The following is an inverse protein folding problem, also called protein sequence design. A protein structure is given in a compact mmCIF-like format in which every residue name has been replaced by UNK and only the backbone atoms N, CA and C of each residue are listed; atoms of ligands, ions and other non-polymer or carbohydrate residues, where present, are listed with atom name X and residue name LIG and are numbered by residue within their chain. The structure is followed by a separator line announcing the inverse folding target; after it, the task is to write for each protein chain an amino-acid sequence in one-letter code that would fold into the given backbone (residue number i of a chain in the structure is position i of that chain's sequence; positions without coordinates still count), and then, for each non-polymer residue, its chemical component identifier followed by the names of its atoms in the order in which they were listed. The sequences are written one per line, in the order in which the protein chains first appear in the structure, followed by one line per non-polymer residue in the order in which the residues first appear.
data_IF_440877102732
#
_entry.id   IF_440877102732
#
_cell.length_a   1.000
_cell.length_b   1.000
_cell.length_c   1.000
_cell.angle_alpha   90.00
_cell.angle_beta   90.00
_cell.angle_gamma   90.00
#
_symmetry.space_group_name_H-M   'P 1'
#
loop_
_entity.id
_entity.type
_entity.pdbx_description
1 polymer ?
#
# COMPACT_ATOMS: atom_id res chain seq x y z
N UNK A 1 14.68 -0.08 -13.82
CA UNK A 1 16.16 0.51 -14.00
C UNK A 1 16.85 0.41 -13.04
N UNK A 2 18.52 0.66 -13.06
CA UNK A 2 19.08 0.46 -12.60
C UNK A 2 19.46 0.65 -11.01
N UNK A 3 19.07 1.17 -10.51
CA UNK A 3 18.17 1.87 -9.32
C UNK A 3 17.53 1.85 -8.30
N UNK A 4 16.24 1.13 -9.39
CA UNK A 4 15.23 0.85 -8.85
C UNK A 4 14.88 -0.27 -7.67
N UNK A 5 15.95 -1.20 -7.84
CA UNK A 5 16.16 -2.15 -6.37
C UNK A 5 16.68 -1.57 -5.32
N UNK A 6 17.50 -0.88 -5.50
CA UNK A 6 18.34 -0.41 -4.70
C UNK A 6 17.32 1.36 -3.68
N UNK A 7 16.49 2.12 -4.73
CA UNK A 7 15.88 2.93 -3.83
C UNK A 7 14.71 1.94 -2.92
N UNK A 8 13.94 1.22 -3.67
CA UNK A 8 13.17 0.70 -3.27
C UNK A 8 13.37 -0.22 -1.42
N UNK A 9 14.34 -1.10 -1.57
CA UNK A 9 15.07 -1.50 -0.61
C UNK A 9 15.43 -0.05 1.24
N UNK A 10 15.79 1.12 0.56
CA UNK A 10 15.69 1.65 1.63
C UNK A 10 15.04 2.92 1.66
N UNK A 11 13.65 2.77 0.59
CA UNK A 11 12.78 3.71 1.13
C UNK A 11 12.33 4.03 2.50
N UNK A 12 12.03 5.29 2.95
CA UNK A 12 11.93 5.56 4.30
C UNK A 12 12.32 4.84 5.85
N UNK A 13 13.53 4.49 5.44
CA UNK A 13 14.41 3.94 6.33
C UNK A 13 15.03 4.67 7.56
N UNK A 14 14.65 5.75 7.08
CA UNK A 14 15.54 6.88 8.23
C UNK A 14 16.74 7.27 7.92
N UNK A 15 17.69 6.97 6.37
CA UNK A 15 18.46 7.37 6.20
C UNK A 15 18.26 8.17 5.27
N UNK A 16 19.27 9.05 4.99
CA UNK A 16 19.01 9.90 3.49
C UNK A 16 19.85 9.26 2.25
N UNK A 17 19.42 8.93 1.67
CA UNK A 17 19.93 8.41 0.13
C UNK A 17 19.43 9.24 -0.78
N UNK A 18 20.33 10.28 -1.21
CA UNK A 18 20.26 11.25 -1.85
C UNK A 18 20.17 10.53 -3.61
N UNK A 19 20.36 9.68 -3.90
CA UNK A 19 20.53 9.11 -5.38
C UNK A 19 18.63 8.84 -5.13
N UNK A 20 18.16 8.58 -4.69
CA UNK A 20 17.09 8.38 -4.16
C UNK A 20 15.71 9.54 -3.73
N UNK A 21 16.52 10.73 -3.70
CA UNK A 21 15.70 11.37 -3.13
C UNK A 21 15.14 12.64 -4.30
N UNK A 22 14.14 11.96 -5.43
CA UNK A 22 14.01 12.75 -6.22
C UNK A 22 12.46 12.07 -6.66
N UNK A 23 11.43 12.75 -7.65
CA UNK A 23 9.96 12.22 -8.23
C UNK A 23 10.16 11.21 -8.49
N UNK A 24 10.96 10.81 -9.38
CA UNK A 24 10.80 9.52 -10.23
C UNK A 24 11.09 8.16 -9.34
N UNK A 25 11.81 8.76 -8.18
CA UNK A 25 12.44 7.30 -6.71
C UNK A 25 11.40 7.71 -5.49
N UNK A 26 10.51 8.86 -5.72
CA UNK A 26 9.81 8.58 -4.67
C UNK A 26 10.15 9.54 -3.31
N UNK A 27 11.06 10.42 -4.00
CA UNK A 27 11.71 11.65 -2.90
C UNK A 27 12.11 10.19 -1.68
N UNK A 28 12.83 9.42 -1.60
CA UNK A 28 13.18 8.74 -0.83
C UNK A 28 12.69 8.16 1.25
N UNK A 29 11.04 8.23 0.20
CA UNK A 29 10.30 8.29 1.48
C UNK A 29 10.12 9.23 2.63
N UNK A 30 10.40 10.59 1.87
CA UNK A 30 11.31 11.49 3.03
C UNK A 30 12.22 11.51 4.04
N UNK A 31 12.79 10.64 3.68
CA UNK A 31 14.39 10.40 4.53
C UNK A 31 15.31 11.64 4.58
N UNK A 32 15.25 12.20 3.47
CA UNK A 32 15.85 13.76 3.34
C UNK A 32 15.11 14.98 3.53
N UNK A 33 14.59 14.85 4.00
CA UNK A 33 13.65 15.97 4.43
C UNK A 33 13.23 15.79 6.23
N UNK A 34 14.53 15.59 7.19
CA UNK A 34 14.02 15.52 8.39
C UNK A 34 13.57 16.81 9.01
N UNK A 35 14.06 17.31 8.72
CA UNK A 35 13.57 19.00 9.24
C UNK A 35 12.06 19.74 8.52
N UNK A 36 11.96 19.13 7.74
CA UNK A 36 10.65 19.48 7.13
C UNK A 36 9.20 19.04 7.64
N UNK A 37 8.24 20.20 7.92
CA UNK A 37 7.33 19.59 9.16
C UNK A 37 5.82 18.40 7.83
N UNK A 38 5.80 17.65 8.80
CA UNK A 38 3.99 16.80 7.45
C UNK A 38 3.41 17.63 7.15
N UNK A 39 3.33 17.96 6.06
CA UNK A 39 1.74 18.41 5.77
C UNK A 39 1.18 17.56 5.25
N UNK A 40 0.47 17.02 5.83
CA UNK A 40 -0.82 15.28 5.54
C UNK A 40 -1.94 16.84 4.63
N UNK A 41 -2.41 15.76 3.47
CA UNK A 41 -3.87 16.45 2.57
C UNK A 41 -4.95 16.38 3.93
N UNK A 42 -6.20 16.75 3.60
CA UNK A 42 -7.18 16.54 4.55
C UNK A 42 -7.95 15.06 4.17
N UNK A 43 -8.11 14.49 5.70
CA UNK A 43 -8.73 13.80 5.24
C UNK A 43 -7.70 12.11 5.25
N UNK A 44 -8.19 10.90 4.78
CA UNK A 44 -7.46 9.26 4.58
C UNK A 44 -8.01 8.72 3.10
N UNK A 45 -6.62 8.85 2.14
CA UNK A 45 -6.89 8.05 0.78
C UNK A 45 -7.37 6.63 1.34
N UNK A 46 -8.23 6.21 0.75
CA UNK A 46 -8.60 4.37 1.27
C UNK A 46 -8.43 3.61 0.12
N UNK A 47 -7.69 2.74 -0.27
CA UNK A 47 -7.92 1.72 -1.28
C UNK A 47 -8.13 0.57 -1.40
N UNK A 48 -8.85 0.10 -2.34
CA UNK A 48 -9.32 -1.43 -2.35
C UNK A 48 -7.30 -2.07 -3.33
N UNK A 49 -6.62 -2.89 -2.81
CA UNK A 49 -6.19 -3.73 -3.77
C UNK A 49 -6.31 -5.41 -3.79
N UNK A 50 -6.43 -5.76 -4.61
CA UNK A 50 -6.52 -7.58 -4.99
C UNK A 50 -5.47 -8.15 -4.67
N UNK A 51 -4.69 -7.77 -3.41
CA UNK A 51 -3.86 -8.70 -2.74
C UNK A 51 -3.88 -8.98 -1.47
N UNK A 52 -3.38 -10.18 -0.79
CA UNK A 52 -3.60 -10.22 0.49
C UNK A 52 -2.77 -9.31 1.39
N UNK A 53 -2.85 -9.03 2.75
CA UNK A 53 -2.56 -7.60 3.44
C UNK A 53 -0.79 -8.21 3.54
N UNK A 54 -0.34 -9.61 3.88
CA UNK A 54 0.79 -9.94 3.86
C UNK A 54 1.80 -9.81 2.62
N UNK A 55 1.34 -10.65 0.99
CA UNK A 55 2.02 -9.68 -0.08
C UNK A 55 1.97 -8.25 -0.02
N UNK A 56 0.99 -7.53 -0.05
CA UNK A 56 1.06 -5.85 0.10
C UNK A 56 1.82 -5.42 0.77
N UNK A 57 2.20 -6.15 2.12
CA UNK A 57 3.25 -5.50 2.87
C UNK A 57 4.99 -5.80 2.39
N UNK A 58 4.67 -6.69 1.75
CA UNK A 58 6.00 -7.48 0.96
C UNK A 58 6.44 -7.05 0.27
N UNK A 59 5.81 -5.89 -0.88
CA UNK A 59 5.92 -5.13 -2.07
C UNK A 59 5.60 -3.76 -1.53
N UNK A 60 5.19 -3.24 -0.27
CA UNK A 60 4.98 -2.20 -0.05
C UNK A 60 5.74 -0.87 -0.49
N UNK A 61 7.09 -0.66 -0.58
CA UNK A 61 8.04 0.22 -1.44
C UNK A 61 7.20 0.68 -2.36
N UNK A 62 7.54 -0.59 -3.12
CA UNK A 62 7.31 -0.48 -4.46
C UNK A 62 5.24 0.14 -5.31
N UNK A 63 4.82 -0.75 -4.11
CA UNK A 63 3.30 0.08 -4.07
C UNK A 63 2.85 1.47 -3.86
N UNK A 64 3.75 1.98 -3.18
CA UNK A 64 4.00 3.78 -2.54
C UNK A 64 4.20 4.07 -3.69
N UNK A 65 5.76 3.81 -3.81
CA UNK A 65 6.42 4.75 -5.20
C UNK A 65 5.78 4.89 -6.07
N UNK A 66 5.04 3.67 -6.81
CA UNK A 66 4.31 3.59 -8.43
C UNK A 66 3.19 4.77 -7.92
N UNK A 67 1.94 4.64 -7.00
CA UNK A 67 1.20 5.54 -6.60
C UNK A 67 0.94 6.57 -6.23
N UNK A 68 2.51 7.10 -5.36
CA UNK A 68 3.20 8.22 -5.15
C UNK A 68 3.84 8.84 -6.32
N UNK A 69 3.93 8.71 -7.58
CA UNK A 69 4.66 8.68 -8.72
C UNK A 69 3.38 9.27 -9.34
N UNK A 70 2.07 8.58 -9.18
CA UNK A 70 0.90 8.59 -10.32
C UNK A 70 0.60 10.22 -9.93
N UNK A 71 0.24 10.44 -8.32
CA UNK A 71 -0.67 11.13 -7.47
C UNK A 71 0.67 12.64 -7.51
N UNK A 72 1.58 12.60 -7.91
CA UNK A 72 2.94 13.66 -7.53
C UNK A 72 3.29 14.17 -6.08
N UNK A 73 3.11 12.78 -5.10
CA UNK A 73 2.75 12.99 -3.72
C UNK A 73 3.91 12.01 -3.37
N UNK A 74 4.37 12.17 -2.08
CA UNK A 74 4.69 11.10 -1.36
C UNK A 74 3.91 10.44 -0.56
N UNK A 75 3.33 8.86 -0.69
CA UNK A 75 2.60 8.06 -0.02
C UNK A 75 3.31 7.45 1.85
N UNK A 76 2.39 7.22 2.12
CA UNK A 76 2.76 6.24 3.27
C UNK A 76 1.50 5.70 3.83
N UNK A 77 1.36 4.34 4.50
CA UNK A 77 0.71 3.60 5.14
C UNK A 77 0.35 4.36 6.80
N UNK A 78 -0.95 4.44 6.82
CA UNK A 78 -1.47 5.49 8.51
C UNK A 78 -1.09 4.39 9.45
N UNK A 79 -0.41 4.94 10.34
CA UNK A 79 -0.54 3.79 11.52
C UNK A 79 -2.14 4.14 12.26
N UNK A 80 -2.21 3.12 13.44
CA UNK A 80 -3.14 3.06 14.41
C UNK A 80 -2.75 3.85 15.42
N UNK A 81 -3.38 3.64 16.55
CA UNK A 81 -3.42 3.94 17.91
C UNK A 81 -2.07 2.87 18.31
N UNK A 82 -1.90 1.73 18.15
CA UNK A 82 -0.94 0.79 18.61
C UNK A 82 0.33 0.67 17.92
N UNK A 83 0.09 2.04 16.88
CA UNK A 83 1.47 1.94 15.60
C UNK A 83 1.60 0.86 14.27
N UNK A 84 0.30 0.00 14.46
CA UNK A 84 0.13 -1.27 13.41
C UNK A 84 -0.56 -0.45 12.18
N UNK A 85 0.17 -0.86 10.60
CA UNK A 85 -0.53 0.07 9.96
C UNK A 85 -1.75 -0.98 9.08
N UNK A 86 -2.25 0.57 9.25
CA UNK A 86 -4.25 0.42 8.96
C UNK A 86 -4.38 -0.15 7.43
N UNK A 87 -3.90 -1.72 7.29
CA UNK A 87 -3.88 -2.90 6.26
C UNK A 87 -5.04 -4.12 6.77
N UNK A 88 -6.10 -3.71 5.94
CA UNK A 88 -6.96 -4.86 6.81
C UNK A 88 -7.61 -5.80 5.58
N UNK A 89 -7.56 -7.31 6.26
CA UNK A 89 -7.94 -7.73 4.31
C UNK A 89 -9.26 -7.61 3.77
N UNK A 90 -9.82 -7.58 2.47
CA UNK A 90 -10.85 -7.20 1.77
C UNK A 90 -11.64 -8.84 1.36
N UNK A 91 -12.92 -8.39 2.01
CA UNK A 91 -13.82 -9.94 1.41
C UNK A 91 -14.64 -9.90 0.30
N UNK A 92 -14.89 -8.19 -0.35
CA UNK A 92 -16.00 -7.78 -0.86
C UNK A 92 -17.19 -7.83 -0.53
N UNK A 93 -18.17 -7.31 -1.70
CA UNK A 93 -19.72 -7.02 -1.24
C UNK A 93 -20.36 -8.63 -1.60
N UNK A 94 -21.32 -9.07 -0.54
CA UNK A 94 -21.73 -10.17 -0.48
C UNK A 94 -22.91 -10.49 -1.81
N UNK A 95 -22.84 -9.44 -3.12
CA UNK A 95 -23.49 -9.50 -4.11
C UNK A 95 -22.29 -10.13 -4.68
N UNK A 96 -21.38 -9.55 -4.86
CA UNK A 96 -20.23 -10.44 -5.69
C UNK A 96 -20.05 -11.80 -5.14
N UNK A 97 -20.08 -12.09 -4.29
CA UNK A 97 -20.14 -13.72 -3.29
C UNK A 97 -20.94 -14.49 -4.08
N UNK A 98 -22.16 -13.99 -3.64
CA UNK A 98 -23.38 -14.38 -4.12
C UNK A 98 -23.62 -15.23 -5.64
N UNK A 99 -22.72 -13.82 -6.65
CA UNK A 99 -22.78 -14.19 -8.42
C UNK A 99 -21.80 -15.30 -8.53
N UNK A 100 -20.86 -15.03 -7.94
CA UNK A 100 -19.53 -16.15 -7.47
C UNK A 100 -20.22 -17.54 -7.83
N UNK A 101 -21.10 -17.88 -6.06
CA UNK A 101 -21.32 -18.93 -6.02
C UNK A 101 -22.53 -19.53 -6.66
N UNK A 102 -23.31 -18.68 -7.65
CA UNK A 102 -24.65 -19.36 -8.71
C UNK A 102 -23.67 -19.67 -9.47
N UNK A 103 -22.92 -19.19 -9.95
CA UNK A 103 -21.98 -19.48 -11.17
C UNK A 103 -21.03 -21.05 -11.24
N UNK A 104 -20.55 -21.09 -9.53
CA UNK A 104 -20.10 -22.41 -9.64
C UNK A 104 -20.62 -23.52 -9.05
N UNK A 105 -22.38 -23.25 -8.94
CA UNK A 105 -22.65 -24.26 -8.69
C UNK A 105 -22.86 -24.86 -7.47
N UNK A 106 -22.03 -24.28 -6.41
CA UNK A 106 -21.91 -24.69 -5.00
C UNK A 106 -22.76 -24.05 -3.82
N UNK A 107 -23.00 -25.11 -2.84
CA UNK A 107 -23.73 -24.44 -1.77
C UNK A 107 -22.85 -23.62 -0.67
N UNK A 108 -23.53 -22.78 -0.37
CA UNK A 108 -22.78 -21.84 0.60
C UNK A 108 -22.46 -22.78 1.61
N UNK A 109 -21.25 -23.08 1.99
CA UNK A 109 -21.05 -23.78 3.51
C UNK A 109 -20.84 -22.14 3.80
N UNK A 110 -20.91 -21.99 5.33
CA UNK A 110 -20.66 -20.83 5.78
C UNK A 110 -18.83 -20.51 5.54
N UNK A 111 -18.79 -19.55 4.78
CA UNK A 111 -17.71 -19.26 4.20
C UNK A 111 -16.87 -18.39 4.60
N UNK A 112 -15.85 -19.30 5.41
CA UNK A 112 -13.89 -18.57 5.74
C UNK A 112 -14.47 -17.79 4.46
N UNK A 113 -14.56 -15.79 4.95
CA UNK A 113 -14.49 -15.72 3.41
C UNK A 113 -13.27 -15.21 3.18
N UNK A 114 -12.86 -15.82 1.72
CA UNK A 114 -12.01 -15.67 0.88
C UNK A 114 -11.58 -14.49 1.14
N UNK A 115 -10.15 -14.01 1.45
CA UNK A 115 -10.04 -12.94 1.34
C UNK A 115 -9.59 -12.76 -0.59
N UNK A 116 -10.02 -11.21 -0.81
CA UNK A 116 -9.83 -10.93 -2.59
C UNK A 116 -8.42 -10.67 -2.75
N UNK A 117 -7.45 -11.68 -3.23
CA UNK A 117 -6.37 -11.25 -3.90
C UNK A 117 -5.73 -12.82 -4.51
#
# INVERSE_FOLDING_TARGET
PLYEKYCADHYADKLCDQGCNNEECGWDGLDCAPDVPEHLAEGTLIVIVLLPPDELLKSSTNFLQKLGSILHATLRFKLDSNGQYMIYPYYGSSSRLKKRSVALGRVPRELEQEIIG
#
